data_IF_942112767672
#
_entry.id   IF_942112767672
#
_cell.length_a   1.000
_cell.length_b   1.000
_cell.length_c   1.000
_cell.angle_alpha   90.00
_cell.angle_beta   90.00
_cell.angle_gamma   90.00
#
_symmetry.space_group_name_H-M   'P 1'
#
loop_
_entity.id
_entity.type
_entity.pdbx_description
1 polymer ?
#
# COMPACT_ATOMS: atom_id res chain seq x y z
N UNK A 1 18.62 11.32 -8.78
CA UNK A 1 19.82 12.20 -9.45
C UNK A 1 19.68 12.65 -10.65
N UNK A 2 19.43 13.96 -11.50
CA UNK A 2 18.97 14.30 -13.10
C UNK A 2 20.09 14.05 -13.45
N UNK A 3 19.69 13.78 -14.81
CA UNK A 3 20.67 13.27 -15.92
C UNK A 3 19.65 13.84 -17.38
N UNK A 4 20.25 14.35 -18.51
CA UNK A 4 19.93 14.59 -19.92
C UNK A 4 19.07 15.50 -19.65
N UNK A 5 19.38 16.86 -19.23
CA UNK A 5 18.66 18.07 -20.07
C UNK A 5 18.52 18.86 -20.89
N UNK A 6 17.31 18.34 -21.90
CA UNK A 6 16.98 19.28 -23.12
C UNK A 6 16.11 20.22 -23.07
N UNK A 7 16.43 21.20 -23.86
CA UNK A 7 15.13 22.20 -24.17
C UNK A 7 14.81 21.96 -24.79
N UNK A 8 13.43 21.66 -25.47
CA UNK A 8 12.56 21.11 -26.62
C UNK A 8 11.82 22.44 -27.02
N UNK A 9 10.90 22.53 -27.89
CA UNK A 9 10.05 23.28 -28.27
C UNK A 9 9.04 22.95 -28.08
N UNK A 10 8.15 24.49 -27.55
CA UNK A 10 6.58 24.56 -26.90
C UNK A 10 5.92 23.09 -27.63
N UNK A 11 5.11 22.75 -26.51
CA UNK A 11 3.88 22.06 -27.19
C UNK A 11 3.05 22.52 -27.58
N UNK A 12 3.00 22.58 -29.04
CA UNK A 12 1.74 23.58 -29.68
C UNK A 12 2.06 25.04 -29.88
N UNK A 13 0.73 25.86 -29.80
CA UNK A 13 1.68 27.27 -29.90
C UNK A 13 1.54 27.97 -28.33
N UNK A 14 1.88 27.32 -27.71
CA UNK A 14 2.62 27.89 -26.32
C UNK A 14 4.14 29.05 -26.28
N UNK A 15 4.05 29.88 -26.33
CA UNK A 15 5.26 30.73 -26.12
C UNK A 15 6.37 29.99 -24.79
N UNK A 16 5.74 28.64 -24.17
CA UNK A 16 7.06 28.16 -23.39
C UNK A 16 7.69 27.04 -24.15
N UNK A 17 8.86 26.88 -23.43
CA UNK A 17 9.88 25.71 -23.42
C UNK A 17 9.42 25.02 -22.90
N UNK A 18 9.51 23.39 -23.20
CA UNK A 18 9.56 22.13 -22.86
C UNK A 18 10.80 21.74 -21.96
N UNK A 19 10.85 21.58 -21.06
CA UNK A 19 11.89 20.75 -20.56
C UNK A 19 12.03 19.40 -20.14
N UNK A 20 12.71 18.62 -20.83
CA UNK A 20 12.79 17.16 -20.57
C UNK A 20 14.31 16.69 -19.76
N UNK A 21 14.43 15.87 -19.21
CA UNK A 21 15.20 15.32 -18.48
C UNK A 21 15.26 13.96 -17.98
N UNK A 22 15.96 13.30 -17.26
CA UNK A 22 15.71 11.97 -17.06
C UNK A 22 16.40 12.09 -15.62
N UNK A 23 15.47 11.54 -14.80
CA UNK A 23 15.48 11.35 -13.39
C UNK A 23 15.53 9.98 -12.58
N UNK A 24 16.56 9.82 -11.88
CA UNK A 24 16.86 8.25 -11.49
C UNK A 24 16.50 9.05 -10.14
N UNK A 25 15.57 7.85 -9.84
CA UNK A 25 14.36 7.85 -8.19
C UNK A 25 15.11 6.37 -7.16
N UNK A 26 15.69 6.48 -6.63
CA UNK A 26 16.18 5.44 -5.81
C UNK A 26 15.24 5.19 -4.71
N UNK A 27 14.32 4.30 -4.50
CA UNK A 27 13.32 3.90 -3.79
C UNK A 27 14.00 3.13 -2.90
N UNK A 28 14.34 3.11 -1.39
CA UNK A 28 14.30 2.10 -0.60
C UNK A 28 12.94 1.24 -0.44
N UNK A 29 12.79 0.05 -1.09
CA UNK A 29 12.22 -0.61 -1.06
C UNK A 29 12.03 -1.48 0.05
N UNK A 30 12.07 -1.53 1.31
CA UNK A 30 12.49 -1.93 2.72
C UNK A 30 11.70 -2.85 2.79
N UNK A 31 10.82 -2.79 2.18
CA UNK A 31 9.83 -4.36 2.65
C UNK A 31 9.94 -5.50 1.74
N UNK A 32 10.44 -6.51 2.10
CA UNK A 32 10.49 -8.19 1.80
C UNK A 32 8.80 -8.52 2.05
N UNK A 33 8.33 -8.86 0.77
CA UNK A 33 7.40 -9.57 0.59
C UNK A 33 7.02 -10.46 1.42
N UNK A 34 5.71 -10.43 2.62
CA UNK A 34 5.24 -11.50 3.43
C UNK A 34 4.99 -12.51 2.37
N UNK A 35 5.33 -13.98 2.77
CA UNK A 35 5.02 -14.69 2.58
C UNK A 35 3.86 -15.31 3.82
N UNK A 36 2.63 -15.75 2.87
CA UNK A 36 1.59 -16.50 3.55
C UNK A 36 0.31 -17.41 3.03
N UNK A 37 0.89 -18.39 4.05
CA UNK A 37 0.34 -19.81 3.75
C UNK A 37 -0.81 -19.90 3.63
N UNK A 38 -1.68 -20.67 2.44
CA UNK A 38 -3.36 -20.49 2.53
C UNK A 38 -3.56 -21.79 2.98
N UNK A 39 -3.87 -21.99 4.24
CA UNK A 39 -4.51 -23.22 4.57
C UNK A 39 -5.36 -23.55 4.21
N UNK A 40 -6.36 -22.93 3.85
CA UNK A 40 -7.79 -23.39 3.44
C UNK A 40 -7.52 -23.82 2.19
N UNK A 41 -6.72 -23.99 1.48
CA UNK A 41 -6.44 -24.27 -0.08
C UNK A 41 -5.36 -25.42 0.17
N UNK A 42 -4.46 -25.91 1.31
CA UNK A 42 -4.50 -27.27 1.13
C UNK A 42 -4.70 -28.43 0.81
N UNK A 43 -4.04 -29.39 0.56
CA UNK A 43 -4.21 -30.14 -0.03
C UNK A 43 -4.19 -31.48 0.99
N UNK A 44 -5.18 -31.79 2.09
CA UNK A 44 -5.29 -32.31 3.49
C UNK A 44 -5.35 -33.79 2.85
N UNK A 45 -5.98 -34.43 1.98
CA UNK A 45 -6.01 -35.58 1.78
C UNK A 45 -4.87 -36.18 1.03
N UNK A 46 -3.77 -35.29 0.53
CA UNK A 46 -2.55 -36.08 0.09
C UNK A 46 -1.66 -36.06 0.92
N UNK A 47 -1.67 -35.25 2.25
CA UNK A 47 -1.05 -34.94 3.03
C UNK A 47 -1.25 -36.35 4.52
N UNK A 48 -2.61 -36.50 4.11
CA UNK A 48 -3.11 -37.63 5.38
C UNK A 48 -2.35 -39.26 4.67
N UNK A 49 -2.38 -39.24 3.07
CA UNK A 49 -1.92 -40.16 1.97
C UNK A 49 -0.71 -40.37 2.58
N UNK A 50 0.28 -39.37 2.88
CA UNK A 50 1.48 -39.44 3.27
C UNK A 50 2.05 -39.76 4.08
N UNK A 51 1.65 -39.39 5.20
CA UNK A 51 1.48 -39.64 6.79
C UNK A 51 1.16 -40.67 6.87
N UNK A 52 0.04 -41.39 6.46
CA UNK A 52 -0.49 -42.85 6.17
C UNK A 52 0.91 -43.98 6.55
N UNK A 53 1.24 -43.63 4.90
CA UNK A 53 2.92 -43.94 4.36
C UNK A 53 3.91 -44.28 5.31
N UNK A 54 4.00 -43.50 6.34
CA UNK A 54 5.21 -43.33 6.97
C UNK A 54 5.06 -44.35 8.24
N UNK A 55 5.94 -44.83 8.72
CA UNK A 55 5.80 -46.04 9.75
C UNK A 55 6.72 -45.55 11.44
N UNK A 56 5.87 -44.69 12.18
CA UNK A 56 5.70 -44.09 13.46
C UNK A 56 6.49 -44.84 14.10
N UNK A 57 6.59 -45.65 14.46
CA UNK A 57 6.95 -46.60 15.60
C UNK A 57 8.69 -46.82 15.42
N UNK A 58 8.46 -47.24 13.55
CA UNK A 58 10.23 -47.01 13.46
C UNK A 58 10.98 -45.65 13.72
N UNK A 59 10.21 -44.80 13.44
CA UNK A 59 10.72 -43.09 12.64
C UNK A 59 11.27 -42.98 14.57
N UNK A 60 10.21 -43.09 15.33
CA UNK A 60 9.92 -42.16 16.91
C UNK A 60 10.58 -43.26 18.00
N UNK A 61 10.69 -44.70 17.93
CA UNK A 61 11.42 -45.62 18.53
C UNK A 61 13.11 -45.32 18.66
N UNK A 62 13.44 -45.55 17.00
CA UNK A 62 14.85 -45.43 17.29
C UNK A 62 15.78 -44.44 17.89
N UNK A 63 15.02 -43.38 18.51
CA UNK A 63 16.32 -42.36 19.06
C UNK A 63 16.23 -42.42 20.29
N UNK A 64 15.48 -42.96 21.62
CA UNK A 64 15.56 -42.59 22.84
C UNK A 64 15.51 -41.43 23.49
N UNK A 65 15.48 -40.41 22.78
CA UNK A 65 15.61 -38.79 23.19
C UNK A 65 14.67 -38.29 22.15
N UNK A 66 13.42 -37.65 23.25
CA UNK A 66 12.06 -36.91 23.35
C UNK A 66 12.02 -35.72 22.23
N UNK A 67 13.44 -35.40 22.43
CA UNK A 67 13.95 -33.79 20.94
C UNK A 67 13.92 -34.46 20.41
N UNK A 68 14.77 -35.38 19.73
CA UNK A 68 15.38 -35.66 18.47
C UNK A 68 14.07 -36.64 17.76
N UNK A 69 13.50 -37.17 18.55
CA UNK A 69 12.02 -37.13 17.63
C UNK A 69 11.21 -35.90 17.88
N UNK A 70 10.84 -35.40 18.65
CA UNK A 70 10.01 -33.99 18.31
C UNK A 70 10.58 -33.41 16.65
N UNK A 71 12.13 -33.15 16.74
CA UNK A 71 12.48 -32.58 15.29
C UNK A 71 11.93 -33.00 14.70
N UNK A 72 12.46 -34.59 14.23
CA UNK A 72 11.76 -35.10 13.06
C UNK A 72 10.40 -35.33 12.77
N UNK A 73 9.73 -35.30 13.56
CA UNK A 73 8.29 -34.81 13.62
C UNK A 73 8.09 -33.68 12.84
N UNK A 74 8.69 -32.69 13.53
CA UNK A 74 8.17 -31.27 12.97
C UNK A 74 8.98 -31.06 11.82
N UNK A 75 10.00 -32.13 11.57
CA UNK A 75 10.60 -31.68 9.86
C UNK A 75 9.44 -32.78 9.28
N UNK A 76 8.93 -33.60 9.20
CA UNK A 76 7.94 -33.94 8.11
C UNK A 76 6.63 -33.21 8.03
N UNK A 77 6.28 -32.59 9.25
CA UNK A 77 5.21 -31.39 9.16
C UNK A 77 5.42 -30.68 8.17
N UNK A 78 6.48 -29.74 8.42
CA UNK A 78 7.03 -28.78 7.28
C UNK A 78 7.19 -29.10 6.36
N UNK A 79 7.59 -30.25 5.90
CA UNK A 79 7.68 -30.95 4.33
C UNK A 79 6.53 -30.81 4.03
N UNK A 80 5.61 -31.60 4.85
CA UNK A 80 4.40 -31.21 3.93
C UNK A 80 3.33 -30.27 3.71
N UNK A 81 3.73 -29.25 4.59
CA UNK A 81 3.11 -27.94 4.66
C UNK A 81 3.89 -27.27 3.55
N UNK A 82 5.66 -27.16 3.21
CA UNK A 82 5.64 -26.98 2.11
C UNK A 82 5.59 -27.25 0.81
N UNK A 83 5.01 -28.48 0.36
CA UNK A 83 4.50 -29.50 -0.78
C UNK A 83 3.32 -29.26 -1.06
N UNK A 84 2.41 -29.42 -0.21
CA UNK A 84 0.75 -29.57 -0.28
C UNK A 84 0.05 -28.14 0.35
N UNK A 85 0.77 -27.32 1.18
CA UNK A 85 -0.01 -26.22 1.50
C UNK A 85 0.41 -24.70 0.39
N UNK A 86 -0.42 -24.31 -0.87
CA UNK A 86 0.08 -22.89 -1.45
C UNK A 86 0.40 -21.85 -0.48
N UNK A 87 1.30 -21.64 -0.82
CA UNK A 87 1.76 -19.95 -0.32
C UNK A 87 1.68 -19.11 -0.86
N UNK A 88 1.24 -17.40 -0.57
CA UNK A 88 0.86 -16.33 -1.27
C UNK A 88 1.65 -15.24 -1.01
N UNK A 89 2.86 -14.92 -1.93
CA UNK A 89 3.45 -13.31 -1.53
C UNK A 89 2.40 -12.49 -1.49
N UNK A 90 2.55 -12.03 -0.15
CA UNK A 90 1.74 -10.52 -0.05
C UNK A 90 2.76 -9.40 0.19
N UNK A 91 3.01 -8.88 -1.45
CA UNK A 91 3.48 -7.04 -1.06
C UNK A 91 3.13 -6.28 0.51
N UNK A 92 4.22 -6.01 1.07
CA UNK A 92 3.99 -5.25 2.48
C UNK A 92 3.86 -4.21 1.90
N UNK A 93 2.71 -3.73 1.20
CA UNK A 93 2.35 -2.52 0.30
C UNK A 93 2.13 -1.55 2.11
N UNK A 94 3.34 -1.15 2.35
CA UNK A 94 3.48 -0.66 4.05
C UNK A 94 2.56 0.40 3.60
N UNK A 95 1.24 -0.09 4.54
CA UNK A 95 0.15 1.36 4.97
C UNK A 95 1.33 2.66 5.00
N UNK A 96 1.62 3.39 4.26
CA UNK A 96 2.45 4.65 4.03
C UNK A 96 1.71 5.18 5.29
N UNK A 97 2.54 5.59 6.64
CA UNK A 97 2.29 6.12 7.81
C UNK A 97 1.68 7.55 6.84
N UNK A 98 0.91 8.04 7.27
CA UNK A 98 0.61 8.99 6.19
C UNK A 98 1.25 9.74 6.96
N UNK A 99 2.65 10.59 6.20
CA UNK A 99 3.69 11.15 6.91
C UNK A 99 3.41 12.50 7.71
N UNK A 100 1.94 13.04 7.29
CA UNK A 100 1.59 14.26 8.39
C UNK A 100 0.94 14.21 9.63
N UNK A 101 2.00 13.98 10.38
CA UNK A 101 1.45 14.11 12.08
C UNK A 101 0.31 15.42 11.60
N UNK A 102 -1.22 14.84 11.99
CA UNK A 102 -2.69 15.78 11.57
C UNK A 102 -2.55 15.80 13.22
N UNK A 103 -3.36 17.19 13.23
CA UNK A 103 -3.97 17.16 14.92
C UNK A 103 -4.81 16.54 14.91
N UNK A 104 -5.55 16.18 16.41
CA UNK A 104 -6.59 15.61 16.22
C UNK A 104 -7.81 16.06 16.38
N UNK A 105 -8.21 17.65 16.09
CA UNK A 105 -8.89 18.06 15.89
C UNK A 105 -9.21 18.19 14.11
N UNK A 106 -7.85 17.75 13.48
CA UNK A 106 -8.11 18.14 12.05
C UNK A 106 -8.90 16.62 11.58
N UNK A 107 -8.47 15.96 12.34
CA UNK A 107 -8.79 14.26 12.27
C UNK A 107 -10.34 14.09 12.52
N UNK A 108 -11.12 14.79 13.57
CA UNK A 108 -12.24 14.74 14.11
C UNK A 108 -12.90 15.57 13.21
N UNK A 109 -12.30 16.94 12.25
CA UNK A 109 -12.87 17.63 11.30
C UNK A 109 -13.48 16.76 9.86
N UNK A 110 -12.25 16.13 9.89
CA UNK A 110 -12.30 15.12 8.63
C UNK A 110 -13.51 13.62 8.53
N UNK A 111 -13.75 13.23 9.73
CA UNK A 111 -14.38 11.99 10.18
C UNK A 111 -15.49 13.35 10.57
N UNK A 112 -16.19 14.01 10.37
CA UNK A 112 -17.23 14.56 10.65
C UNK A 112 -17.71 14.77 9.08
N UNK A 113 -17.14 15.60 8.56
CA UNK A 113 -17.07 15.37 6.76
C UNK A 113 -17.94 14.40 6.41
N UNK A 114 -16.75 13.57 6.67
CA UNK A 114 -17.08 12.09 5.81
C UNK A 114 -18.87 11.54 6.34
N UNK A 115 -18.94 11.72 7.74
CA UNK A 115 -20.16 11.49 8.13
C UNK A 115 -21.28 11.77 7.57
N UNK A 116 -21.00 13.37 7.29
CA UNK A 116 -22.21 14.36 7.03
C UNK A 116 -22.43 14.21 5.66
N UNK A 117 -21.29 13.55 4.82
CA UNK A 117 -21.44 13.30 3.19
C UNK A 117 -22.50 11.77 2.91
N UNK A 118 -22.11 11.02 4.19
CA UNK A 118 -23.38 9.44 3.97
C UNK A 118 -24.61 10.24 4.30
N UNK A 119 -24.88 11.22 5.52
CA UNK A 119 -25.89 11.71 5.54
C UNK A 119 -26.70 12.23 4.66
N UNK A 120 -25.64 13.11 3.91
CA UNK A 120 -26.67 13.58 2.40
C UNK A 120 -27.20 13.13 1.62
N UNK A 121 -26.27 11.77 1.07
CA UNK A 121 -26.57 10.85 0.70
C UNK A 121 -27.31 9.59 0.84
N UNK A 122 -28.18 10.15 2.16
CA UNK A 122 -29.38 9.14 2.50
C UNK A 122 -30.45 10.02 2.23
N UNK A 123 -30.18 11.47 3.10
CA UNK A 123 -31.73 11.87 3.61
C UNK A 123 -32.17 13.14 2.35
N UNK A 124 -30.78 13.74 1.69
CA UNK A 124 -30.54 14.94 1.38
C UNK A 124 -31.22 16.16 1.67
N UNK A 125 -31.06 16.17 2.93
CA UNK A 125 -31.60 17.51 3.68
C UNK A 125 -30.65 18.84 3.47
N UNK A 126 -31.16 19.67 3.47
CA UNK A 126 -30.33 21.01 3.18
C UNK A 126 -29.62 21.66 4.12
N UNK A 127 -30.32 21.60 5.56
CA UNK A 127 -29.42 22.10 6.54
C UNK A 127 -28.22 21.38 6.74
N UNK A 128 -28.41 19.48 6.67
CA UNK A 128 -26.87 19.32 6.55
C UNK A 128 -26.27 18.95 5.64
N UNK A 129 -26.66 19.46 4.30
CA UNK A 129 -26.05 19.65 3.11
C UNK A 129 -24.90 21.52 3.41
N UNK A 130 -25.77 21.98 4.48
CA UNK A 130 -24.84 23.35 4.97
C UNK A 130 -23.70 23.35 6.03
N UNK A 131 -24.35 22.53 6.94
CA UNK A 131 -23.32 22.18 7.95
C UNK A 131 -22.00 21.38 6.75
N UNK A 132 -22.35 20.73 5.92
CA UNK A 132 -20.84 19.67 5.10
C UNK A 132 -20.41 20.28 4.74
N UNK A 133 -20.98 22.29 3.38
CA UNK A 133 -20.07 22.74 3.19
C UNK A 133 -19.30 23.82 3.18
N UNK A 134 -19.81 23.92 5.26
CA UNK A 134 -18.72 24.78 5.75
C UNK A 134 -17.67 24.00 6.57
N UNK A 135 -17.69 22.58 6.94
CA UNK A 135 -16.77 21.59 7.33
C UNK A 135 -15.91 21.31 6.61
N UNK A 136 -16.36 20.76 4.95
CA UNK A 136 -15.72 20.56 3.48
C UNK A 136 -14.65 21.83 3.53
N UNK A 137 -14.91 23.02 3.52
CA UNK A 137 -14.34 23.95 3.35
C UNK A 137 -13.05 24.32 4.45
N UNK A 138 -13.57 24.02 5.70
CA UNK A 138 -12.36 24.16 6.95
C UNK A 138 -11.60 23.02 6.60
N UNK A 139 -11.89 21.62 6.24
CA UNK A 139 -11.02 20.81 5.72
C UNK A 139 -10.43 20.73 4.87
N UNK A 140 -10.69 21.61 3.58
CA UNK A 140 -9.85 21.75 2.64
C UNK A 140 -8.72 23.23 2.70
N UNK A 141 -9.07 24.30 3.57
CA UNK A 141 -8.19 25.34 4.09
C UNK A 141 -6.89 24.65 4.94
N UNK A 142 -7.64 24.01 5.95
CA UNK A 142 -6.26 23.30 6.52
C UNK A 142 -5.39 22.36 6.04
N UNK A 143 -5.91 21.51 4.91
CA UNK A 143 -5.06 20.39 4.05
C UNK A 143 -4.29 21.35 3.14
N UNK A 144 -4.55 22.58 2.27
CA UNK A 144 -3.96 23.51 1.39
C UNK A 144 -2.96 24.12 2.64
N UNK A 145 -2.90 24.35 4.31
CA UNK A 145 -2.17 25.06 4.88
C UNK A 145 -0.80 23.84 5.09
N UNK A 146 -1.38 22.68 5.37
CA UNK A 146 -0.79 21.51 5.81
C UNK A 146 0.05 21.47 4.53
N UNK A 147 -0.17 20.74 3.16
CA UNK A 147 0.90 21.16 1.83
C UNK A 147 1.70 22.31 2.07
N UNK A 148 1.32 23.50 1.93
CA UNK A 148 2.35 24.55 1.61
C UNK A 148 3.30 24.75 2.84
N UNK A 149 2.74 24.33 4.32
CA UNK A 149 3.98 23.65 5.18
C UNK A 149 5.12 23.03 4.91
N UNK A 150 4.50 22.01 4.45
CA UNK A 150 5.15 20.56 3.49
C UNK A 150 6.23 21.03 3.07
N UNK A 151 5.53 21.54 1.67
CA UNK A 151 6.60 22.07 0.57
C UNK A 151 7.44 23.11 0.75
N UNK A 152 7.40 24.16 1.88
CA UNK A 152 8.19 24.96 2.25
C UNK A 152 9.31 24.16 3.42
N UNK A 153 9.04 23.59 3.85
CA UNK A 153 10.01 22.24 4.57
C UNK A 153 10.47 21.41 3.72
N UNK A 154 10.34 21.55 2.30
CA UNK A 154 11.02 20.31 1.48
C UNK A 154 11.93 21.30 0.89
N UNK A 155 11.81 22.90 0.74
CA UNK A 155 12.59 23.93 0.19
C UNK A 155 11.80 23.87 -1.07
N UNK A 156 10.66 23.45 -1.70
CA UNK A 156 10.27 23.67 -2.81
C UNK A 156 9.53 25.25 -2.83
N UNK A 157 9.90 26.05 -3.90
CA UNK A 157 8.97 27.64 -3.54
C UNK A 157 7.57 26.94 -3.72
N UNK A 158 6.50 27.65 -3.53
CA UNK A 158 5.21 27.41 -3.39
C UNK A 158 4.71 27.44 -4.73
N UNK A 159 4.49 26.56 -5.74
CA UNK A 159 3.08 26.60 -7.26
C UNK A 159 2.30 27.56 -7.06
N UNK A 160 2.79 28.71 -7.38
CA UNK A 160 1.45 29.87 -6.91
C UNK A 160 0.47 29.06 -7.75
N UNK A 161 -0.70 28.64 -7.87
CA UNK A 161 -1.90 28.22 -8.10
C UNK A 161 -1.68 28.46 -9.91
N UNK A 162 -1.39 27.30 -10.17
CA UNK A 162 -1.87 27.14 -11.68
C UNK A 162 -3.63 27.44 -11.77
N UNK A 163 -3.99 28.27 -12.08
CA UNK A 163 -5.96 27.96 -12.64
C UNK A 163 -6.24 26.67 -13.61
N UNK A 164 -5.79 25.52 -13.29
CA UNK A 164 -5.91 24.29 -13.83
C UNK A 164 -6.34 23.38 -13.78
N UNK A 165 -7.54 22.77 -14.06
CA UNK A 165 -8.33 21.49 -13.55
C UNK A 165 -7.51 20.53 -13.72
N UNK A 166 -6.28 20.16 -13.08
CA UNK A 166 -5.94 19.15 -13.34
C UNK A 166 -6.30 17.86 -12.38
N UNK A 167 -7.29 16.84 -12.58
CA UNK A 167 -7.24 15.63 -12.09
C UNK A 167 -6.20 15.11 -12.17
N UNK A 168 -5.58 14.95 -10.71
CA UNK A 168 -4.40 13.81 -10.59
C UNK A 168 -4.95 12.42 -11.11
N UNK A 169 -4.36 11.90 -12.37
CA UNK A 169 -4.33 10.75 -12.50
C UNK A 169 -2.99 10.53 -12.29
N UNK A 170 -2.43 9.87 -11.43
CA UNK A 170 -1.72 8.63 -11.41
C UNK A 170 -1.57 7.48 -12.48
N UNK A 171 -0.80 7.80 -13.45
CA UNK A 171 -0.47 7.01 -14.97
C UNK A 171 0.17 5.91 -14.38
N UNK A 172 -1.01 5.03 -14.12
CA UNK A 172 -0.11 3.47 -14.27
C UNK A 172 0.38 3.14 -15.03
N UNK A 173 1.66 3.25 -16.06
CA UNK A 173 1.89 2.51 -17.27
C UNK A 173 2.11 0.90 -16.55
N UNK A 174 0.57 0.42 -17.64
CA UNK A 174 1.25 -1.00 -17.73
C UNK A 174 2.58 -1.23 -18.41
N UNK A 175 2.92 -1.75 -18.29
CA UNK A 175 4.31 -2.09 -18.83
C UNK A 175 3.64 -3.36 -20.06
N UNK A 176 3.78 -3.52 -21.07
CA UNK A 176 3.56 -4.22 -22.17
C UNK A 176 4.64 -4.93 -22.07
N UNK A 177 4.52 -6.41 -22.20
CA UNK A 177 5.76 -7.44 -22.27
C UNK A 177 5.91 -7.82 -23.85
N UNK A 178 6.76 -7.24 -24.07
CA UNK A 178 7.40 -8.04 -25.49
C UNK A 178 9.08 -8.89 -24.64
#
# INVERSE_FOLDING_TARGET
MLSNLEYQSALGKSDHCTMKFDFNCYTNIKSKPKIIKLFSRGNYLKIKEELDKINWIDLLQKKNDIDKNWRALLSIIQDMDKKYIPAKERKQIGRGKNNFSMDKNTIDKIKRKNILSKKIAQNNDPEVRKEYNKIRNQVKSIVNKLNREYENNLGITPITKISGNYKSHLFVNKLDKQ
#
